data_IF_311711737795
#
_entry.id   IF_311711737795
#
_cell.length_a   1.000
_cell.length_b   1.000
_cell.length_c   1.000
_cell.angle_alpha   90.00
_cell.angle_beta   90.00
_cell.angle_gamma   90.00
#
_symmetry.space_group_name_H-M   'P 1'
#
loop_
_entity.id
_entity.type
_entity.pdbx_description
1 polymer ?
#
# COMPACT_ATOMS: atom_id res chain seq x y z
N UNK A 1 24.04 1.61 8.26
CA UNK A 1 22.46 1.19 9.07
C UNK A 1 21.34 1.36 8.18
N UNK A 2 21.17 0.09 7.29
CA UNK A 2 19.64 -0.04 6.99
C UNK A 2 18.43 0.86 7.41
N UNK A 3 18.51 1.53 6.66
CA UNK A 3 17.34 2.45 7.40
C UNK A 3 16.00 1.41 7.09
N UNK A 4 15.08 1.57 7.91
CA UNK A 4 13.80 0.52 8.41
C UNK A 4 12.60 0.73 7.63
N UNK A 5 12.71 1.09 6.09
CA UNK A 5 12.04 1.29 5.34
C UNK A 5 10.91 2.11 5.63
N UNK A 6 9.73 2.03 4.50
CA UNK A 6 7.99 2.70 4.29
C UNK A 6 7.40 1.24 4.72
N UNK A 7 6.33 1.34 5.72
CA UNK A 7 5.22 0.73 6.19
C UNK A 7 4.45 1.11 4.97
N UNK A 8 2.93 0.71 4.30
CA UNK A 8 1.85 0.89 3.92
C UNK A 8 1.20 0.30 4.83
N UNK A 9 -0.22 0.91 5.47
CA UNK A 9 -1.21 -0.03 5.83
C UNK A 9 -2.38 0.00 4.92
N UNK A 10 -3.25 -0.77 3.98
CA UNK A 10 -4.02 -0.85 3.28
C UNK A 10 -4.71 -1.90 3.72
N UNK A 11 -6.06 -1.74 4.63
CA UNK A 11 -6.41 -3.16 5.22
C UNK A 11 -7.88 -3.88 4.03
N UNK A 12 -7.49 -3.09 2.97
CA UNK A 12 -8.93 -3.64 2.09
C UNK A 12 -8.84 -5.30 1.65
N UNK A 13 -9.77 -5.97 2.08
CA UNK A 13 -9.41 -7.24 1.43
C UNK A 13 -9.36 -7.95 0.64
N UNK A 14 -10.56 -6.99 -0.66
CA UNK A 14 -10.31 -7.86 -2.13
C UNK A 14 -8.78 -7.65 -2.97
N UNK A 15 -8.88 -8.55 -3.78
CA UNK A 15 -7.96 -8.36 -4.78
C UNK A 15 -8.22 -7.43 -5.77
N UNK A 16 -9.14 -6.91 -6.07
CA UNK A 16 -9.53 -6.11 -7.12
C UNK A 16 -9.71 -4.41 -5.92
N UNK A 17 -9.52 -4.58 -4.61
CA UNK A 17 -8.80 -2.90 -3.94
C UNK A 17 -7.59 -2.88 -4.25
N UNK A 18 -6.71 -3.90 -4.10
CA UNK A 18 -5.29 -3.75 -4.32
C UNK A 18 -4.97 -3.61 -5.53
N UNK A 19 -5.68 -4.24 -6.73
CA UNK A 19 -5.45 -3.71 -7.87
C UNK A 19 -5.22 -1.98 -8.25
N UNK A 20 -6.27 -1.64 -7.33
CA UNK A 20 -6.88 -0.16 -7.68
C UNK A 20 -6.13 0.58 -7.02
N UNK A 21 -5.13 0.08 -5.78
CA UNK A 21 -4.49 0.89 -5.28
C UNK A 21 -3.12 0.64 -5.54
N UNK A 22 -2.72 -0.26 -6.35
CA UNK A 22 -1.37 -0.19 -6.78
C UNK A 22 -0.52 0.70 -7.30
N UNK A 23 -1.16 1.74 -8.28
CA UNK A 23 -0.39 3.37 -8.68
C UNK A 23 0.10 3.93 -7.49
N UNK A 24 -0.89 3.72 -6.47
CA UNK A 24 -0.68 4.60 -5.33
C UNK A 24 0.91 3.80 -4.45
N UNK A 25 0.62 2.98 -4.77
CA UNK A 25 1.94 1.86 -3.67
C UNK A 25 3.07 2.18 -4.27
N UNK A 26 2.61 2.10 -5.47
CA UNK A 26 4.32 2.14 -6.24
C UNK A 26 4.89 3.55 -6.43
N UNK A 27 3.80 4.54 -6.61
CA UNK A 27 3.96 5.90 -6.62
C UNK A 27 4.40 6.46 -5.24
N UNK A 28 4.42 5.68 -4.28
CA UNK A 28 5.17 6.08 -2.55
C UNK A 28 6.07 5.03 -2.92
N UNK A 29 6.53 4.25 -3.09
CA UNK A 29 7.26 3.35 -3.52
C UNK A 29 8.52 4.64 -4.28
N UNK A 30 8.29 4.56 -4.98
CA UNK A 30 9.38 5.29 -6.23
C UNK A 30 9.68 6.30 -5.25
N UNK A 31 9.06 7.16 -4.72
CA UNK A 31 9.56 8.36 -3.87
C UNK A 31 10.51 7.53 -2.91
N UNK A 32 10.00 7.09 -1.84
CA UNK A 32 10.55 6.21 -0.50
C UNK A 32 11.17 4.57 -0.95
N UNK A 33 11.58 4.40 -1.60
CA UNK A 33 12.21 3.18 -2.40
C UNK A 33 11.36 1.66 -1.72
N UNK A 34 11.71 0.53 -1.98
CA UNK A 34 10.67 -0.75 -1.16
C UNK A 34 10.01 -0.34 -0.26
N UNK A 35 8.72 -0.95 -0.63
CA UNK A 35 7.71 -0.72 0.78
C UNK A 35 7.80 -2.08 1.17
N UNK A 36 7.39 -1.85 2.69
CA UNK A 36 6.75 -3.05 2.72
C UNK A 36 4.78 -3.33 3.07
N UNK A 37 3.88 -3.83 2.46
CA UNK A 37 2.35 -3.62 2.43
C UNK A 37 1.64 -4.60 4.17
N UNK A 38 1.16 -3.62 4.74
CA UNK A 38 0.47 -4.56 5.54
C UNK A 38 -1.51 -4.37 5.45
N UNK A 39 -1.71 -5.96 4.85
CA UNK A 39 -2.90 -5.95 4.18
C UNK A 39 -3.70 -7.23 5.07
N UNK A 40 -4.97 -7.10 4.58
CA UNK A 40 -5.54 -8.70 4.89
C UNK A 40 -5.22 -9.61 4.16
N UNK A 41 -5.06 -10.96 4.85
CA UNK A 41 -5.02 -12.29 3.97
C UNK A 41 -5.68 -12.83 2.84
N UNK A 42 -6.84 -12.16 2.56
CA UNK A 42 -7.95 -12.42 1.77
C UNK A 42 -8.06 -11.67 0.26
N UNK A 43 -6.59 -10.68 0.69
CA UNK A 43 -6.13 -9.88 -0.41
C UNK A 43 -5.29 -10.44 -1.55
N UNK A 44 -4.99 -11.99 -1.18
CA UNK A 44 -3.78 -12.52 -1.90
C UNK A 44 -2.77 -11.72 -2.00
N UNK A 45 -2.51 -10.52 -1.92
CA UNK A 45 -1.39 -9.69 -2.08
C UNK A 45 0.13 -10.02 -2.15
N UNK A 46 0.31 -10.92 -1.39
CA UNK A 46 1.92 -11.65 -1.21
C UNK A 46 1.90 -12.19 -2.46
N UNK A 47 0.93 -13.29 -3.14
CA UNK A 47 1.05 -13.98 -4.45
C UNK A 47 1.93 -13.61 -5.64
N UNK A 48 0.92 -12.31 -5.84
CA UNK A 48 1.14 -11.04 -6.88
C UNK A 48 2.51 -10.01 -6.71
N UNK A 49 1.78 -9.74 -5.69
CA UNK A 49 2.86 -8.28 -5.14
C UNK A 49 4.39 -8.19 -4.81
N UNK A 50 4.72 -9.63 -4.74
CA UNK A 50 6.23 -9.74 -4.11
C UNK A 50 6.77 -10.12 -5.28
N UNK A 51 6.39 -10.40 -6.92
CA UNK A 51 7.18 -9.78 -7.90
C UNK A 51 7.62 -8.77 -8.28
N UNK A 52 7.10 -7.54 -7.73
CA UNK A 52 7.37 -6.40 -8.06
C UNK A 52 8.57 -5.54 -7.39
N UNK A 53 9.55 -5.29 -7.73
CA UNK A 53 10.23 -4.52 -6.94
C UNK A 53 9.96 -3.57 -6.00
N UNK A 54 8.81 -2.77 -6.39
CA UNK A 54 8.34 -2.10 -5.61
C UNK A 54 7.60 -2.34 -4.19
N UNK A 55 7.77 -3.56 -3.67
CA UNK A 55 7.01 -4.21 -2.93
C UNK A 55 8.52 -5.05 -2.22
N UNK A 56 8.88 -4.68 -1.28
CA UNK A 56 9.99 -5.52 -0.36
C UNK A 56 9.21 -6.69 0.68
N UNK A 57 8.15 -6.68 1.00
CA UNK A 57 7.41 -7.53 1.86
C UNK A 57 5.95 -6.98 1.93
N UNK A 58 5.01 -8.43 2.59
CA UNK A 58 3.70 -7.89 2.83
C UNK A 58 3.43 -8.91 4.04
N UNK A 59 2.61 -8.04 5.16
CA UNK A 59 2.30 -8.12 6.07
C UNK A 59 1.09 -8.47 6.28
N UNK A 60 0.24 -9.74 6.48
CA UNK A 60 -0.87 -9.88 7.13
C UNK A 60 -1.12 -9.65 8.45
N UNK A 61 -2.57 -8.83 8.39
CA UNK A 61 -2.89 -8.42 10.34
C UNK A 61 -4.55 -9.28 9.55
N UNK A 62 -5.18 -9.68 10.37
CA UNK A 62 -6.61 -9.59 10.68
C UNK A 62 -7.14 -8.79 11.69
N UNK A 63 -8.44 -8.18 11.43
CA UNK A 63 -9.03 -6.84 12.99
C UNK A 63 -8.61 -7.26 13.98
N UNK A 64 -8.98 -8.72 14.02
CA UNK A 64 -9.04 -8.93 15.47
C UNK A 64 -7.65 -9.01 16.26
N UNK A 65 -6.30 -9.13 15.44
CA UNK A 65 -5.45 -10.12 15.67
C UNK A 65 -4.20 -8.43 15.05
N UNK A 66 -4.80 -7.35 15.19
CA UNK A 66 -4.10 -6.28 14.98
C UNK A 66 -2.88 -5.83 16.16
N UNK A 67 -2.82 -5.66 17.51
CA UNK A 67 -1.99 -5.93 18.46
C UNK A 67 -1.06 -7.12 18.48
N UNK A 68 -1.47 -8.16 17.64
CA UNK A 68 -0.26 -8.97 17.57
C UNK A 68 0.77 -8.72 16.49
N UNK A 69 0.77 -7.75 15.63
CA UNK A 69 1.63 -7.43 14.18
C UNK A 69 2.66 -6.15 15.13
N UNK A 70 2.58 -5.58 16.18
CA UNK A 70 3.25 -4.79 16.93
C UNK A 70 4.47 -4.68 17.25
N UNK A 71 4.84 -5.97 17.70
CA UNK A 71 6.20 -6.73 17.67
C UNK A 71 7.28 -6.59 16.71
N UNK A 72 5.98 -7.67 15.68
CA UNK A 72 7.15 -7.42 14.16
C UNK A 72 7.49 -6.30 13.35
N UNK A 73 6.29 -4.79 13.51
CA UNK A 73 6.42 -3.29 13.36
C UNK A 73 7.55 -3.10 13.95
N UNK A 74 7.53 -3.36 15.77
CA UNK A 74 8.82 -2.82 15.86
C UNK A 74 10.53 -3.46 15.85
N UNK A 75 10.32 -4.92 15.32
CA UNK A 75 11.64 -5.17 14.70
C UNK A 75 11.85 -4.62 13.73
N UNK A 76 11.47 -4.49 12.68
CA UNK A 76 11.68 -4.20 11.35
C UNK A 76 11.85 -2.30 11.76
N UNK A 77 11.53 -1.43 12.55
CA UNK A 77 11.98 -0.34 12.74
C UNK A 77 12.20 0.55 11.77
N UNK A 78 10.44 0.79 11.27
CA UNK A 78 10.31 0.97 10.06
C UNK A 78 10.52 2.92 10.35
N UNK A 79 10.67 3.81 9.51
CA UNK A 79 10.99 5.32 9.73
C UNK A 79 9.75 6.30 9.60
N UNK A 80 9.02 5.55 8.28
CA UNK A 80 7.97 5.97 7.79
C UNK A 80 6.52 5.47 7.43
N UNK A 81 5.62 5.53 8.10
CA UNK A 81 3.94 4.66 7.73
C UNK A 81 3.45 5.65 6.74
N UNK A 82 2.26 5.08 5.91
CA UNK A 82 1.54 5.51 5.53
C UNK A 82 0.21 4.71 6.06
N UNK A 83 -0.58 5.64 6.17
CA UNK A 83 -1.88 4.71 6.63
C UNK A 83 -3.03 5.23 5.69
N UNK A 84 -3.48 4.53 4.75
CA UNK A 84 -4.33 4.34 3.38
C UNK A 84 -5.93 4.09 3.94
N UNK A 85 -6.14 4.59 5.11
CA UNK A 85 -7.63 4.27 5.70
C UNK A 85 -7.55 4.77 6.66
N UNK A 86 -8.91 5.08 7.21
CA UNK A 86 -9.92 6.02 8.08
C UNK A 86 -9.66 5.43 9.56
N UNK A 87 -9.42 4.15 9.47
CA UNK A 87 -9.50 3.87 11.20
C UNK A 87 -8.74 4.45 12.17
N UNK A 88 -8.99 4.71 13.29
CA UNK A 88 -7.87 4.91 14.66
C UNK A 88 -7.43 3.52 14.74
N UNK A 89 -7.51 2.62 14.74
CA UNK A 89 -6.78 1.03 15.17
C UNK A 89 -5.55 0.95 14.23
N UNK A 90 -5.95 0.95 13.01
CA UNK A 90 -4.54 0.87 12.32
C UNK A 90 -3.91 1.97 11.90
N UNK A 91 -4.13 2.93 12.29
CA UNK A 91 -3.38 4.66 12.75
C UNK A 91 -2.26 4.09 14.06
N UNK A 92 -2.93 3.53 15.08
CA UNK A 92 -2.44 3.67 16.30
C UNK A 92 -1.38 2.00 16.07
N UNK A 93 -1.07 1.12 15.06
CA UNK A 93 -0.46 0.11 15.07
C UNK A 93 1.32 1.17 14.65
N UNK A 94 1.05 2.02 13.76
CA UNK A 94 2.55 2.26 13.70
C UNK A 94 3.16 3.54 14.95
N UNK A 95 2.24 4.17 15.24
CA UNK A 95 2.61 4.30 16.52
C UNK A 95 3.08 3.72 17.82
N UNK A 96 2.35 2.81 18.17
CA UNK A 96 2.70 1.74 19.28
C UNK A 96 3.55 1.33 18.81
N UNK A 97 4.55 0.80 17.59
CA UNK A 97 5.22 0.07 16.65
C UNK A 97 6.79 1.29 16.89
N UNK A 98 6.07 2.54 17.04
CA UNK A 98 7.13 3.89 17.22
C UNK A 98 8.13 4.50 15.76
N UNK A 99 7.14 4.06 14.97
CA UNK A 99 7.71 4.62 13.74
C UNK A 99 7.79 6.27 13.49
N UNK A 100 8.50 6.66 13.30
CA UNK A 100 8.71 8.55 13.71
C UNK A 100 8.10 9.09 13.04
N UNK A 101 7.85 8.52 11.61
CA UNK A 101 6.94 9.21 10.56
C UNK A 101 5.86 8.58 10.14
N UNK A 102 4.75 9.43 10.48
CA UNK A 102 3.39 8.87 10.29
C UNK A 102 2.28 9.57 9.42
N UNK A 103 2.09 9.25 8.13
CA UNK A 103 1.49 10.04 7.03
C UNK A 103 -0.20 9.02 6.95
N UNK A 104 -1.64 10.03 6.92
CA UNK A 104 -2.22 9.39 6.62
C UNK A 104 -4.08 10.76 6.13
N UNK A 105 -4.91 9.94 6.61
CA UNK A 105 -6.13 10.73 6.01
C UNK A 105 -6.13 12.04 6.80
N UNK A 106 -6.29 11.42 8.34
CA UNK A 106 -6.03 12.72 9.84
C UNK A 106 -7.80 12.28 10.34
N UNK A 107 -8.95 11.65 9.69
CA UNK A 107 -10.08 11.79 10.02
C UNK A 107 -10.44 11.60 11.79
N UNK A 108 -11.23 12.86 12.42
CA UNK A 108 -11.09 12.81 13.61
C UNK A 108 -10.56 12.37 14.80
N UNK A 109 -10.43 11.27 15.59
CA UNK A 109 -9.26 11.14 15.90
C UNK A 109 -8.03 10.03 15.70
N UNK A 110 -8.04 9.92 14.25
CA UNK A 110 -6.71 9.54 13.83
C UNK A 110 -5.68 10.23 13.69
N UNK A 111 -6.09 11.73 13.45
CA UNK A 111 -4.93 12.70 13.90
C UNK A 111 -4.44 12.91 14.75
N UNK A 112 -4.54 12.38 16.03
CA UNK A 112 -3.75 12.01 17.22
C UNK A 112 -2.77 11.17 16.84
N UNK A 113 -3.10 10.13 16.16
CA UNK A 113 -2.05 8.97 16.06
C UNK A 113 -0.82 9.46 14.44
N UNK A 114 -1.11 10.60 13.87
CA UNK A 114 -0.39 11.26 13.01
C UNK A 114 1.04 12.16 13.37
N UNK A 115 2.19 12.47 12.73
CA UNK A 115 3.00 12.92 12.86
C UNK A 115 2.68 14.50 11.69
N UNK A 116 2.11 13.80 10.51
CA UNK A 116 1.96 15.14 9.58
C UNK A 116 0.61 15.86 10.23
N UNK A 117 0.49 17.13 10.11
CA UNK A 117 -0.64 17.82 10.48
C UNK A 117 -1.17 18.59 9.32
N UNK A 118 -0.51 17.87 8.19
CA UNK A 118 -1.61 18.02 6.90
C UNK A 118 -2.96 16.78 7.01
N UNK A 119 -3.56 17.00 7.25
CA UNK A 119 -4.54 16.17 7.22
C UNK A 119 -5.74 16.72 6.04
N UNK A 120 -6.83 15.28 5.93
CA UNK A 120 -7.24 15.76 5.28
C UNK A 120 -8.84 16.76 5.41
N UNK A 121 -9.52 17.00 4.48
CA UNK A 121 -10.97 18.04 4.88
C UNK A 121 -11.84 17.26 5.36
N UNK A 122 -12.70 17.21 6.38
CA UNK A 122 -13.77 16.47 7.08
C UNK A 122 -14.23 16.02 6.04
N UNK A 123 -15.18 17.35 5.17
CA UNK A 123 -15.49 16.77 4.52
C UNK A 123 -15.58 15.58 3.16
N UNK A 124 -14.00 15.54 2.79
CA UNK A 124 -13.86 14.61 1.95
C UNK A 124 -13.67 13.30 2.58
N UNK A 125 -13.99 12.52 3.96
CA UNK A 125 -14.57 11.57 3.95
C UNK A 125 -15.50 10.67 3.63
N UNK A 126 -16.13 11.32 3.05
CA UNK A 126 -17.55 10.61 2.19
C UNK A 126 -17.44 10.53 1.10
N UNK A 127 -16.29 11.06 0.20
CA UNK A 127 -15.93 10.93 -1.21
C UNK A 127 -15.18 9.61 -1.20
N UNK A 128 -15.07 9.24 -1.98
CA UNK A 128 -14.69 7.97 -2.96
C UNK A 128 -13.21 7.42 -2.22
N UNK A 129 -13.18 6.42 -1.97
CA UNK A 129 -11.62 6.14 -1.03
C UNK A 129 -10.21 6.17 -2.51
N UNK A 130 -10.59 6.25 -3.83
CA UNK A 130 -9.35 6.70 -4.45
C UNK A 130 -9.42 8.25 -4.56
N UNK A 131 -10.70 8.75 -4.24
CA UNK A 131 -10.24 10.66 -4.21
C UNK A 131 -10.01 11.10 -2.76
N UNK A 132 -9.85 9.92 -2.18
CA UNK A 132 -9.06 9.96 -0.54
C UNK A 132 -7.57 9.99 -0.72
N UNK A 133 -6.93 9.14 -1.71
CA UNK A 133 -5.88 8.98 -1.64
C UNK A 133 -4.93 9.66 -3.02
N UNK A 134 -5.92 10.33 -3.94
CA UNK A 134 -5.53 11.35 -4.39
C UNK A 134 -5.18 12.71 -3.54
N UNK A 135 -6.26 13.18 -2.85
CA UNK A 135 -5.54 14.28 -2.00
C UNK A 135 -4.64 13.84 -1.02
N UNK A 136 -4.89 12.82 -0.61
CA UNK A 136 -3.60 12.62 0.34
C UNK A 136 -1.75 12.63 0.07
N UNK A 137 -1.96 11.91 -1.61
CA UNK A 137 -0.69 12.51 -2.14
C UNK A 137 -0.37 13.16 -2.30
N UNK A 138 -1.43 14.24 -3.13
CA UNK A 138 -1.19 15.55 -3.39
C UNK A 138 -0.71 16.44 -2.46
N UNK A 139 -1.64 16.18 -1.10
CA UNK A 139 -0.51 16.68 0.34
C UNK A 139 0.57 16.47 0.98
N UNK A 140 0.85 15.36 0.21
CA UNK A 140 2.80 14.75 0.27
C UNK A 140 3.40 15.28 -0.87
N UNK A 141 2.76 15.82 -1.81
CA UNK A 141 3.64 16.53 -3.25
C UNK A 141 3.71 15.03 -3.65
N UNK A 142 3.10 13.77 -4.02
CA UNK A 142 3.56 12.55 -4.80
C UNK A 142 2.25 12.39 -5.89
N UNK A 143 2.99 12.12 -7.17
CA UNK A 143 2.36 11.82 -8.10
C UNK A 143 2.29 10.79 -8.55
N UNK A 144 1.14 10.44 -9.41
CA UNK A 144 1.14 9.10 -9.94
C UNK A 144 1.48 9.36 -11.72
N UNK A 145 2.44 8.08 -11.56
CA UNK A 145 3.18 8.38 -13.56
C UNK A 145 2.58 6.83 -13.99
N UNK A 146 2.55 6.75 -15.31
CA UNK A 146 1.90 6.10 -16.30
C UNK A 146 2.56 5.15 -16.06
N UNK A 147 3.63 4.46 -15.45
CA UNK A 147 4.29 3.26 -15.26
C UNK A 147 3.99 2.76 -13.72
N UNK A 148 2.97 3.26 -13.03
CA UNK A 148 2.79 2.61 -11.80
C UNK A 148 1.14 2.21 -12.20
N UNK A 149 0.74 2.82 -13.44
CA UNK A 149 -0.53 1.97 -13.47
C UNK A 149 -0.24 0.72 -14.05
N UNK A 150 0.72 -0.14 -14.57
CA UNK A 150 0.91 -1.47 -14.64
C UNK A 150 1.29 -2.11 -13.99
N UNK A 151 0.40 -3.32 -13.74
CA UNK A 151 0.50 -4.05 -12.96
C UNK A 151 1.66 -4.91 -12.79
N UNK A 152 2.48 -5.29 -11.77
CA UNK A 152 3.60 -6.79 -12.01
C UNK A 152 2.97 -7.74 -12.69
N UNK A 153 3.72 -7.73 -14.21
CA UNK A 153 4.01 -9.40 -14.59
C UNK A 153 5.34 -9.64 -14.49
N UNK A 154 4.87 -10.77 -13.74
CA UNK A 154 6.46 -12.05 -13.36
C UNK A 154 6.84 -12.44 -14.81
N UNK A 155 7.82 -11.92 -15.74
CA UNK A 155 8.56 -12.19 -16.76
C UNK A 155 8.50 -14.12 -17.28
N UNK A 156 8.73 -14.37 -16.03
CA UNK A 156 8.23 -16.06 -16.13
C UNK A 156 7.06 -16.59 -16.65
N UNK A 157 5.75 -15.62 -16.49
CA UNK A 157 4.58 -16.27 -16.03
C UNK A 157 4.43 -15.66 -17.67
N UNK A 158 5.08 -14.59 -18.07
CA UNK A 158 4.57 -14.08 -19.09
C UNK A 158 5.16 -14.88 -20.18
N UNK A 159 5.97 -15.40 -19.86
CA UNK A 159 6.78 -16.48 -20.61
C UNK A 159 5.90 -17.49 -21.01
N UNK A 160 5.59 -18.22 -20.34
CA UNK A 160 4.61 -19.07 -20.03
C UNK A 160 2.77 -18.91 -20.93
N UNK A 161 2.78 -18.06 -20.80
CA UNK A 161 1.57 -17.53 -21.04
C UNK A 161 1.71 -17.28 -22.48
N UNK A 162 2.56 -16.57 -22.94
CA UNK A 162 2.87 -16.37 -24.73
C UNK A 162 3.16 -17.86 -25.43
N UNK A 163 3.49 -18.90 -24.70
CA UNK A 163 3.94 -20.20 -25.11
C UNK A 163 2.68 -20.73 -25.31
N UNK A 164 1.73 -20.66 -24.13
CA UNK A 164 0.16 -21.79 -24.27
C UNK A 164 -0.58 -21.17 -25.11
N UNK A 165 -0.29 -19.50 -25.48
CA UNK A 165 -1.37 -19.12 -26.17
C UNK A 165 -1.02 -18.41 -27.12
N UNK A 166 0.70 -19.08 -28.37
CA UNK A 166 0.77 -18.52 -29.21
C UNK A 166 0.43 -19.09 -30.40
N UNK A 167 -0.45 -20.08 -30.26
CA UNK A 167 -1.17 -20.85 -31.65
C UNK A 167 -2.11 -20.49 -31.83
N UNK A 168 -2.87 -19.49 -30.78
CA UNK A 168 -4.49 -19.08 -31.01
C UNK A 168 -4.75 -17.79 -31.82
N UNK A 169 -5.03 -17.71 -32.82
CA UNK A 169 -5.20 -16.31 -33.59
C UNK A 169 -5.75 -14.99 -33.12
N UNK A 170 -4.73 -13.83 -33.07
CA UNK A 170 -4.73 -13.20 -32.04
C UNK A 170 -6.17 -12.45 -31.87
N UNK A 171 -6.51 -11.57 -30.49
CA UNK A 171 -5.93 -10.45 -29.91
C UNK A 171 -5.68 -10.65 -28.46
N UNK A 172 -5.15 -11.52 -27.67
CA UNK A 172 -4.78 -11.57 -26.14
C UNK A 172 -4.00 -11.07 -25.83
N UNK A 173 -3.02 -10.69 -26.07
CA UNK A 173 -2.36 -9.91 -25.68
C UNK A 173 -2.20 -8.58 -26.38
N UNK A 174 -2.15 -7.26 -25.76
CA UNK A 174 -1.77 -6.12 -26.34
C UNK A 174 -0.11 -6.15 -25.82
N UNK A 175 0.55 -5.88 -27.10
CA UNK A 175 1.74 -5.69 -26.79
C UNK A 175 2.45 -4.15 -26.59
#
# INVERSE_FOLDING_TARGET
MRKGGTLIIQPFPGIGDMIWYLPYLKAIAREEGPITLLTKPRSLAREFLLADPAFRDVLYADRRLLSMIIPELIRRRFQKSWILHWSVSYASLPFFARVPERVGFGYGRQKYFLTSQKNLPEPSRTAHPITQLEMVMELAGYSIKKEDQIPPLCPKAHKKIIEKFSHFPKPWIYS
#
